data_IF_704747596374
#
_entry.id   IF_704747596374
#
_cell.length_a   1.000
_cell.length_b   1.000
_cell.length_c   1.000
_cell.angle_alpha   90.00
_cell.angle_beta   90.00
_cell.angle_gamma   90.00
#
_symmetry.space_group_name_H-M   'P 1'
#
loop_
_entity.id
_entity.type
_entity.pdbx_description
1 polymer ?
#
# COMPACT_ATOMS: atom_id res chain seq x y z
N UNK A 1 -17.20 19.14 16.26
CA UNK A 1 -18.43 18.55 16.53
C UNK A 1 -19.16 18.09 15.44
N UNK A 2 -18.93 16.42 14.96
CA UNK A 2 -19.78 16.39 13.48
C UNK A 2 -21.41 16.76 13.69
N UNK A 3 -21.72 16.95 12.36
CA UNK A 3 -22.94 16.48 11.74
C UNK A 3 -23.43 15.03 12.24
N UNK A 4 -24.15 14.83 13.33
CA UNK A 4 -24.46 13.41 13.14
C UNK A 4 -25.97 13.01 12.53
N UNK A 5 -26.22 13.43 11.59
CA UNK A 5 -27.58 13.08 10.99
C UNK A 5 -27.34 11.61 10.76
N UNK A 6 -28.60 11.32 10.41
CA UNK A 6 -29.45 10.12 10.24
C UNK A 6 -29.10 9.89 8.96
N UNK A 7 -28.63 8.80 8.77
CA UNK A 7 -28.22 8.34 6.92
C UNK A 7 -29.82 8.26 6.02
N UNK A 8 -30.98 8.10 6.62
CA UNK A 8 -32.36 8.41 6.38
C UNK A 8 -32.62 9.90 5.96
N UNK A 9 -32.37 10.63 6.42
CA UNK A 9 -32.47 12.15 6.50
C UNK A 9 -31.72 12.93 5.59
N UNK A 10 -30.25 12.32 5.56
CA UNK A 10 -29.22 12.81 4.48
C UNK A 10 -29.79 12.51 3.32
N UNK A 11 -29.85 11.30 2.60
CA UNK A 11 -30.62 10.90 1.96
C UNK A 11 -31.79 11.62 0.99
N UNK A 12 -32.54 12.19 2.08
CA UNK A 12 -33.54 12.58 1.96
C UNK A 12 -33.19 14.06 1.08
N UNK A 13 -32.62 15.00 2.23
CA UNK A 13 -32.13 16.39 1.94
C UNK A 13 -31.08 16.91 0.48
N UNK A 14 -30.35 15.42 0.94
CA UNK A 14 -29.08 15.65 -0.60
C UNK A 14 -28.92 13.99 -1.01
N UNK A 15 -29.99 14.25 -1.92
CA UNK A 15 -29.66 12.79 -2.72
C UNK A 15 -28.40 12.70 -3.18
N UNK A 16 -27.90 11.36 -3.96
CA UNK A 16 -26.85 10.91 -4.43
C UNK A 16 -26.44 11.90 -5.61
N UNK A 17 -26.98 11.83 -6.38
CA UNK A 17 -26.71 12.44 -8.02
C UNK A 17 -26.38 13.84 -7.70
N UNK A 18 -26.93 14.64 -6.41
CA UNK A 18 -27.34 16.31 -6.17
C UNK A 18 -25.83 16.05 -5.23
N UNK A 19 -25.13 15.37 -4.75
CA UNK A 19 -23.90 15.27 -3.79
C UNK A 19 -22.76 15.12 -4.63
N UNK A 20 -23.11 14.03 -5.89
CA UNK A 20 -21.88 13.69 -6.93
C UNK A 20 -21.63 15.01 -7.40
N UNK A 21 -22.53 16.11 -7.74
CA UNK A 21 -22.08 17.42 -8.50
C UNK A 21 -21.66 18.38 -7.20
N UNK A 22 -21.57 18.36 -6.13
CA UNK A 22 -20.75 18.97 -5.50
C UNK A 22 -19.27 18.76 -5.17
N UNK A 23 -18.90 20.40 -5.48
CA UNK A 23 -17.36 20.15 -5.60
C UNK A 23 -16.09 20.20 -4.13
N UNK A 24 -17.19 19.61 -3.10
CA UNK A 24 -16.65 19.27 -2.03
C UNK A 24 -16.42 17.65 -2.22
N UNK A 25 -17.78 17.20 -2.44
CA UNK A 25 -17.81 15.43 -2.87
C UNK A 25 -16.58 15.17 -4.20
N UNK A 26 -16.06 16.01 -5.32
CA UNK A 26 -15.49 15.63 -6.48
C UNK A 26 -14.19 15.84 -5.91
N UNK A 27 -13.84 16.96 -5.05
CA UNK A 27 -12.11 17.05 -4.31
C UNK A 27 -11.99 16.04 -4.00
N UNK A 28 -12.73 15.32 -2.67
CA UNK A 28 -12.66 14.18 -1.91
C UNK A 28 -12.79 13.17 -2.59
N UNK A 29 -13.56 12.64 -3.59
CA UNK A 29 -13.72 11.24 -4.31
C UNK A 29 -12.31 11.22 -5.09
N UNK A 30 -11.64 12.14 -5.45
CA UNK A 30 -10.28 12.56 -5.97
C UNK A 30 -8.91 11.99 -5.08
N UNK A 31 -9.19 12.65 -4.01
CA UNK A 31 -8.23 12.37 -2.90
C UNK A 31 -8.31 10.99 -2.95
N UNK A 32 -9.58 10.66 -2.67
CA UNK A 32 -9.33 9.25 -2.05
C UNK A 32 -9.51 7.79 -3.15
N UNK A 33 -9.73 8.37 -4.06
CA UNK A 33 -9.46 7.73 -5.89
C UNK A 33 -7.47 7.71 -5.90
N UNK A 34 -6.77 8.48 -5.20
CA UNK A 34 -5.42 9.15 -5.52
C UNK A 34 -4.95 7.83 -3.97
N UNK A 35 -5.15 8.23 -3.06
CA UNK A 35 -5.14 7.10 -1.65
C UNK A 35 -5.07 5.95 -2.13
N UNK A 36 -6.37 5.61 -2.51
CA UNK A 36 -6.54 3.81 -2.91
C UNK A 36 -5.82 3.17 -4.24
N UNK A 37 -4.96 4.30 -5.00
CA UNK A 37 -4.64 4.63 -6.11
C UNK A 37 -2.86 3.38 -5.33
N UNK A 38 -2.38 4.64 -4.39
CA UNK A 38 -1.41 4.43 -3.97
C UNK A 38 -1.17 3.38 -3.00
N UNK A 39 -2.27 2.96 -2.01
CA UNK A 39 -2.25 1.76 -1.22
C UNK A 39 -2.34 0.50 -1.87
N UNK A 40 -3.68 0.78 -3.07
CA UNK A 40 -3.34 -0.56 -4.25
C UNK A 40 -1.95 -0.93 -4.70
N UNK A 41 -1.19 -0.23 -5.01
CA UNK A 41 0.09 -0.02 -5.57
C UNK A 41 1.16 -0.62 -4.66
N UNK A 42 1.33 -0.35 -3.21
CA UNK A 42 2.24 -0.52 -1.98
C UNK A 42 1.44 -1.75 -2.13
N UNK A 43 0.59 -2.68 -1.64
CA UNK A 43 -0.02 -3.78 -1.33
C UNK A 43 0.50 -4.62 -2.79
N UNK A 44 0.38 -4.60 -3.78
CA UNK A 44 0.83 -5.34 -5.06
C UNK A 44 1.81 -5.19 -5.15
N UNK A 45 2.88 -4.55 -4.72
CA UNK A 45 4.51 -4.19 -4.82
C UNK A 45 4.77 -5.59 -3.76
N UNK A 46 4.15 -4.98 -2.58
CA UNK A 46 4.48 -6.16 -1.50
C UNK A 46 3.88 -7.53 -1.84
N UNK A 47 3.10 -8.00 -2.33
CA UNK A 47 2.70 -9.12 -2.93
C UNK A 47 3.39 -9.45 -3.63
N UNK A 48 4.21 -9.09 -4.60
CA UNK A 48 4.70 -9.58 -5.97
C UNK A 48 6.39 -9.63 -5.60
N UNK A 49 6.40 -9.00 -4.56
CA UNK A 49 8.34 -8.84 -4.61
C UNK A 49 8.05 -10.29 -3.36
N UNK A 50 7.29 -10.62 -2.21
CA UNK A 50 7.46 -11.73 -1.40
C UNK A 50 7.02 -12.69 -2.17
N UNK A 51 6.41 -12.83 -3.05
CA UNK A 51 5.87 -14.33 -4.01
C UNK A 51 7.70 -14.59 -4.74
N UNK A 52 8.07 -13.90 -5.56
CA UNK A 52 9.10 -13.09 -6.03
C UNK A 52 10.58 -13.68 -5.47
N UNK A 53 10.83 -13.57 -4.13
CA UNK A 53 11.67 -13.86 -2.80
C UNK A 53 11.68 -15.43 -2.12
N UNK A 54 10.49 -15.62 -2.31
CA UNK A 54 10.04 -17.19 -2.06
C UNK A 54 10.54 -17.65 -2.80
N UNK A 55 10.62 -17.52 -4.69
CA UNK A 55 10.87 -18.30 -5.56
C UNK A 55 12.30 -18.16 -5.61
N UNK A 56 12.90 -17.51 -5.48
CA UNK A 56 14.34 -17.22 -5.71
C UNK A 56 15.48 -17.77 -4.79
N UNK A 57 15.05 -17.50 -3.52
CA UNK A 57 15.76 -17.81 -2.03
C UNK A 57 15.04 -19.00 -0.97
N UNK A 58 14.15 -19.43 -1.48
CA UNK A 58 13.22 -20.67 -1.33
C UNK A 58 12.21 -19.42 0.15
N UNK A 59 11.58 -20.31 1.18
CA UNK A 59 10.92 -19.97 2.23
C UNK A 59 11.18 -18.70 3.06
N UNK A 60 10.63 -17.95 3.63
CA UNK A 60 10.57 -16.85 4.16
C UNK A 60 10.47 -16.47 5.17
N UNK A 61 10.93 -16.52 6.58
CA UNK A 61 10.02 -16.21 7.99
C UNK A 61 9.34 -15.25 8.07
N UNK A 62 8.03 -15.13 8.72
CA UNK A 62 7.13 -14.36 8.87
C UNK A 62 7.60 -12.72 9.41
N UNK A 63 8.95 -12.80 10.32
CA UNK A 63 9.53 -11.69 10.38
C UNK A 63 9.78 -11.22 9.63
N UNK A 64 10.72 -11.98 8.52
CA UNK A 64 11.32 -11.01 7.39
C UNK A 64 9.94 -10.35 6.19
N UNK A 65 8.91 -11.29 6.20
CA UNK A 65 7.59 -11.07 5.40
C UNK A 65 7.21 -9.69 6.51
N UNK A 66 6.94 -9.54 7.57
CA UNK A 66 6.99 -8.40 7.94
C UNK A 66 7.60 -7.44 7.69
N UNK A 67 8.71 -7.32 7.60
CA UNK A 67 9.77 -6.09 7.78
C UNK A 67 9.61 -5.48 5.99
N UNK A 68 9.12 -6.37 4.81
CA UNK A 68 8.94 -6.37 3.57
C UNK A 68 8.09 -5.46 3.56
N UNK A 69 6.83 -6.02 3.82
CA UNK A 69 5.90 -5.38 4.16
C UNK A 69 5.52 -4.06 4.46
N UNK A 70 6.32 -3.96 5.70
CA UNK A 70 6.72 -2.58 6.55
C UNK A 70 7.17 -1.54 5.67
N UNK A 71 7.89 -1.67 4.23
CA UNK A 71 9.00 -0.97 3.46
C UNK A 71 8.01 0.32 2.86
N UNK A 72 8.28 0.96 2.74
CA UNK A 72 7.95 2.42 1.59
C UNK A 72 8.24 2.16 0.32
N UNK A 73 7.26 2.20 -0.57
CA UNK A 73 7.17 2.17 -1.77
C UNK A 73 8.46 2.22 -3.09
N UNK A 74 9.33 3.38 -2.62
CA UNK A 74 10.56 3.49 -3.12
C UNK A 74 11.43 2.06 -2.60
N UNK A 75 11.17 1.57 -1.34
CA UNK A 75 12.22 0.79 -0.88
C UNK A 75 11.40 -0.35 -1.88
N UNK A 76 10.25 -0.70 -1.70
CA UNK A 76 9.91 -2.18 -2.15
C UNK A 76 10.54 -2.00 -3.83
N UNK A 77 10.55 -0.86 -4.75
CA UNK A 77 10.96 -0.68 -5.59
C UNK A 77 12.97 -1.07 -6.17
N UNK A 78 13.41 -0.45 -4.83
CA UNK A 78 14.49 -1.15 -5.15
C UNK A 78 14.79 -2.50 -4.31
N UNK A 79 14.29 -2.95 -3.81
CA UNK A 79 14.28 -4.26 -3.23
C UNK A 79 13.81 -5.48 -4.59
N UNK A 80 12.96 -5.02 -5.26
CA UNK A 80 12.48 -5.10 -6.76
C UNK A 80 13.60 -5.53 -7.48
N UNK A 81 14.83 -4.64 -7.52
CA UNK A 81 15.72 -4.84 -8.53
C UNK A 81 16.78 -5.53 -7.78
N UNK A 82 17.31 -5.56 -6.52
CA UNK A 82 17.95 -6.01 -5.73
C UNK A 82 18.00 -7.46 -5.58
N UNK A 83 16.69 -7.83 -5.91
CA UNK A 83 16.29 -9.34 -5.42
C UNK A 83 16.42 -9.67 -6.59
N UNK A 84 16.90 -9.46 -7.57
CA UNK A 84 17.17 -10.15 -8.78
C UNK A 84 18.73 -10.32 -8.72
N UNK A 85 20.09 -10.13 -8.14
CA UNK A 85 20.98 -10.57 -7.72
C UNK A 85 21.40 -11.44 -6.32
N UNK A 86 19.84 -11.94 -5.74
CA UNK A 86 20.05 -12.67 -4.36
C UNK A 86 20.15 -14.18 -4.89
N UNK A 87 20.81 -14.80 -4.06
CA UNK A 87 21.38 -16.56 -3.82
C UNK A 87 21.07 -17.16 -2.95
N UNK A 88 20.81 -16.38 -1.71
CA UNK A 88 20.45 -17.37 -0.42
C UNK A 88 20.12 -15.93 0.64
N UNK A 89 18.75 -16.70 1.83
CA UNK A 89 17.95 -16.01 2.47
C UNK A 89 19.07 -14.69 3.05
N UNK A 90 19.89 -14.92 3.27
CA UNK A 90 20.77 -13.73 3.88
C UNK A 90 20.89 -12.88 3.09
N UNK A 91 21.25 -12.53 1.78
CA UNK A 91 21.29 -11.33 0.96
C UNK A 91 19.80 -10.48 1.18
N UNK A 92 18.80 -10.74 1.45
CA UNK A 92 17.79 -10.03 1.71
C UNK A 92 17.91 -9.98 3.51
N UNK A 93 18.40 -10.27 4.43
CA UNK A 93 18.84 -9.68 5.83
C UNK A 93 19.70 -8.71 5.68
N UNK A 94 20.81 -8.97 4.81
CA UNK A 94 22.29 -7.74 4.39
C UNK A 94 20.88 -6.48 4.05
N UNK A 95 20.23 -6.72 3.12
CA UNK A 95 19.50 -5.94 2.45
C UNK A 95 18.65 -4.98 3.61
N UNK A 96 17.50 -5.61 3.97
CA UNK A 96 16.99 -4.80 4.54
C UNK A 96 17.89 -4.30 6.26
N UNK A 97 18.38 -4.93 6.61
CA UNK A 97 19.94 -4.38 7.55
C UNK A 97 20.54 -2.59 7.16
N UNK A 98 20.93 -2.96 5.33
CA UNK A 98 21.39 -1.67 4.81
C UNK A 98 20.19 -0.53 4.38
N UNK A 99 18.92 -0.77 4.71
CA UNK A 99 18.13 -0.09 4.33
C UNK A 99 17.12 0.44 5.23
N UNK A 100 17.22 -0.19 6.83
CA UNK A 100 16.34 0.33 7.56
C UNK A 100 17.37 1.89 8.36
N UNK A 101 18.48 2.09 7.71
CA UNK A 101 19.50 3.40 8.59
C UNK A 101 18.95 4.67 8.02
N UNK A 102 18.21 4.59 6.89
CA UNK A 102 17.71 5.73 6.10
C UNK A 102 16.31 6.49 6.45
#
# INVERSE_FOLDING_TARGET
>A
AGLTLKRDFINQVLRKEIMQQSVIYQEWREEFLQEGREEGRQEGEQSLILRQLTRRIGDISPELQSQVQALSLDQLEALGEALLDFLEPRDLVDWLQRNRLE
#
